data_IF_280461250947
#
_entry.id   IF_280461250947
#
_cell.length_a   1.000
_cell.length_b   1.000
_cell.length_c   1.000
_cell.angle_alpha   90.00
_cell.angle_beta   90.00
_cell.angle_gamma   90.00
#
_symmetry.space_group_name_H-M   'P 1'
#
loop_
_entity.id
_entity.type
_entity.pdbx_description
1 polymer ?
#
# COMPACT_ATOMS: atom_id res chain seq x y z
N UNK A 1 14.66 -4.30 -25.80
CA UNK A 1 15.17 -4.31 -27.07
C UNK A 1 16.37 -3.33 -27.30
N UNK A 2 16.33 -2.03 -26.59
CA UNK A 2 17.10 -0.44 -26.19
C UNK A 2 18.48 -0.99 -25.39
N UNK A 3 18.08 -1.71 -24.20
CA UNK A 3 19.13 -2.20 -23.60
C UNK A 3 20.38 -3.24 -24.45
N UNK A 4 20.20 -4.46 -25.45
CA UNK A 4 20.80 -4.73 -26.05
C UNK A 4 20.95 -3.63 -27.28
N UNK A 5 20.54 -2.84 -28.04
CA UNK A 5 21.11 -1.97 -28.80
C UNK A 5 22.14 -0.86 -28.30
N UNK A 6 22.23 -0.39 -26.69
CA UNK A 6 22.81 0.05 -25.79
C UNK A 6 24.12 -1.04 -25.40
N UNK A 7 24.68 -2.12 -25.54
CA UNK A 7 25.15 -2.88 -25.26
C UNK A 7 25.28 -3.16 -23.89
N UNK A 8 24.14 -3.33 -23.29
CA UNK A 8 24.54 -3.40 -21.61
C UNK A 8 24.95 -4.75 -21.31
N UNK A 9 26.11 -4.59 -20.51
CA UNK A 9 26.51 -5.79 -19.90
C UNK A 9 25.72 -5.96 -18.45
N UNK A 10 26.59 -7.46 -17.74
CA UNK A 10 26.23 -7.39 -16.50
C UNK A 10 26.79 -6.71 -15.66
N UNK A 11 27.75 -6.36 -15.73
CA UNK A 11 28.64 -4.83 -15.09
C UNK A 11 27.51 -2.94 -14.68
N UNK A 12 26.61 -3.15 -15.76
CA UNK A 12 25.69 -2.09 -15.97
C UNK A 12 25.15 -1.43 -14.71
N UNK A 13 25.23 -0.77 -13.63
CA UNK A 13 23.80 -0.46 -13.20
C UNK A 13 22.94 0.29 -13.35
N UNK A 14 21.32 0.17 -13.23
CA UNK A 14 20.65 0.87 -13.54
C UNK A 14 20.10 1.90 -12.72
N UNK A 15 19.73 3.10 -12.89
CA UNK A 15 19.22 3.76 -11.77
C UNK A 15 17.30 4.28 -12.24
N UNK A 16 16.67 3.76 -11.31
CA UNK A 16 15.24 4.24 -11.58
C UNK A 16 14.81 5.37 -10.62
N UNK A 17 14.74 6.03 -11.20
CA UNK A 17 14.50 7.81 -11.09
C UNK A 17 12.86 7.75 -11.55
N UNK A 18 12.09 7.58 -10.34
CA UNK A 18 10.24 7.97 -10.67
C UNK A 18 9.64 7.48 -9.63
N UNK A 19 8.45 7.54 -9.75
CA UNK A 19 7.47 6.78 -9.26
C UNK A 19 7.57 4.98 -8.79
N UNK A 20 6.24 4.71 -8.29
CA UNK A 20 6.67 3.06 -8.25
C UNK A 20 6.38 2.48 -9.76
N UNK A 21 5.32 2.88 -10.47
CA UNK A 21 6.07 2.58 -12.07
C UNK A 21 7.11 2.28 -12.31
N UNK A 22 7.67 3.54 -12.57
CA UNK A 22 8.87 3.26 -13.09
C UNK A 22 10.36 2.49 -12.48
N UNK A 23 10.00 2.45 -10.92
CA UNK A 23 10.63 1.30 -9.78
C UNK A 23 10.23 0.31 -10.43
N UNK A 24 8.94 -0.52 -10.36
CA UNK A 24 8.46 -1.68 -10.72
C UNK A 24 8.80 -2.44 -12.34
N UNK A 25 8.72 -1.37 -13.03
CA UNK A 25 9.22 -2.06 -14.56
C UNK A 25 10.71 -2.16 -14.55
N UNK A 26 11.28 -1.40 -14.26
CA UNK A 26 12.97 -0.91 -14.48
C UNK A 26 13.62 -2.22 -13.79
N UNK A 27 12.89 -2.30 -12.59
CA UNK A 27 12.99 -3.63 -11.59
C UNK A 27 12.89 -4.87 -12.17
N UNK A 28 11.67 -5.14 -13.12
CA UNK A 28 11.38 -6.30 -13.77
C UNK A 28 12.37 -6.35 -14.88
N UNK A 29 12.95 -5.35 -15.59
CA UNK A 29 13.48 -5.47 -16.70
C UNK A 29 15.27 -5.88 -16.37
N UNK A 30 15.49 -4.98 -15.10
CA UNK A 30 16.79 -5.59 -14.38
C UNK A 30 16.92 -7.41 -13.77
N UNK A 31 15.70 -7.25 -13.73
CA UNK A 31 16.04 -8.69 -13.17
C UNK A 31 15.84 -10.09 -14.73
N UNK A 32 14.89 -9.09 -15.77
CA UNK A 32 14.59 -10.06 -16.70
C UNK A 32 16.45 -10.09 -17.85
N UNK A 33 16.70 -8.88 -17.67
CA UNK A 33 18.01 -8.69 -18.90
C UNK A 33 19.25 -9.46 -18.62
N UNK A 34 19.51 -10.01 -19.44
CA UNK A 34 21.28 -10.66 -19.09
C UNK A 34 20.97 -11.91 -17.94
N UNK A 35 20.06 -12.38 -17.18
CA UNK A 35 19.34 -13.32 -16.45
C UNK A 35 19.98 -12.08 -14.95
N UNK A 36 20.11 -10.68 -15.12
CA UNK A 36 19.94 -9.97 -13.77
C UNK A 36 21.04 -8.82 -13.93
N UNK A 37 20.50 -7.57 -13.76
CA UNK A 37 21.62 -6.52 -13.62
C UNK A 37 21.64 -5.84 -11.99
N UNK A 38 22.51 -5.22 -12.21
CA UNK A 38 22.07 -4.64 -10.53
C UNK A 38 21.46 -2.86 -10.63
N UNK A 39 20.50 -2.80 -9.78
CA UNK A 39 19.49 -1.83 -9.56
C UNK A 39 19.86 -0.92 -8.61
N UNK A 40 19.37 0.43 -9.01
CA UNK A 40 19.39 1.56 -7.94
C UNK A 40 18.22 2.20 -7.59
N UNK A 41 17.24 1.95 -6.46
CA UNK A 41 15.91 3.10 -6.88
C UNK A 41 16.11 4.02 -6.42
N UNK A 42 15.75 5.56 -7.28
CA UNK A 42 15.34 7.04 -6.54
C UNK A 42 14.31 7.15 -6.97
N UNK A 43 13.40 7.11 -5.76
CA UNK A 43 12.00 7.18 -5.42
C UNK A 43 11.45 8.52 -5.70
N UNK A 44 10.61 9.09 -6.45
CA UNK A 44 10.25 10.70 -6.80
C UNK A 44 8.96 10.54 -6.21
N UNK A 45 7.84 9.99 -5.60
CA UNK A 45 6.86 9.92 -5.47
C UNK A 45 6.80 9.70 -3.87
N UNK A 46 6.12 9.59 -2.98
CA UNK A 46 5.60 9.48 -1.21
C UNK A 46 5.34 7.95 -1.46
N UNK A 47 4.47 7.24 -1.76
CA UNK A 47 4.47 5.95 -2.19
C UNK A 47 5.45 5.18 -2.38
N UNK A 48 6.45 5.68 -3.48
CA UNK A 48 7.20 5.06 -3.46
C UNK A 48 8.58 4.96 -2.49
N UNK A 49 8.76 6.70 -2.08
CA UNK A 49 9.80 6.43 -0.96
C UNK A 49 9.65 5.60 0.39
N UNK A 50 8.21 5.44 1.02
CA UNK A 50 7.69 4.65 1.94
C UNK A 50 7.48 3.29 1.36
N UNK A 51 7.14 2.75 0.76
CA UNK A 51 6.76 1.89 -0.15
C UNK A 51 7.52 0.79 -1.33
N UNK A 52 6.58 1.09 -1.96
CA UNK A 52 7.10 0.46 -3.66
C UNK A 52 8.69 -0.10 -4.08
N UNK A 53 9.62 0.89 -3.56
CA UNK A 53 11.03 1.10 -3.96
C UNK A 53 11.87 -0.20 -2.65
N UNK A 54 11.02 -0.46 -2.11
CA UNK A 54 11.59 -1.12 -0.58
C UNK A 54 11.03 -2.73 -0.77
N UNK A 55 12.14 -4.02 -1.18
CA UNK A 55 11.27 -4.89 -0.49
C UNK A 55 11.55 -5.70 -1.86
N UNK A 56 11.88 -5.30 -3.06
CA UNK A 56 12.14 -5.90 -4.67
C UNK A 56 11.05 -6.74 -5.35
N UNK A 57 10.11 -6.31 -4.77
CA UNK A 57 8.44 -6.29 -5.44
C UNK A 57 9.16 -5.68 -7.18
N UNK A 58 9.23 -6.07 -8.21
CA UNK A 58 9.04 -5.51 -9.32
C UNK A 58 8.01 -6.39 -10.36
N UNK A 59 7.23 -5.89 -11.35
CA UNK A 59 6.90 -6.41 -12.57
C UNK A 59 5.87 -5.21 -13.22
N UNK A 60 5.36 -6.26 -14.09
CA UNK A 60 4.28 -5.33 -14.91
C UNK A 60 2.97 -5.51 -15.11
N UNK A 61 2.30 -4.81 -14.98
CA UNK A 61 0.78 -4.89 -15.49
C UNK A 61 0.34 -5.59 -16.92
N UNK A 62 -0.64 -6.74 -16.69
CA UNK A 62 -1.14 -7.00 -18.17
C UNK A 62 -2.27 -6.62 -17.86
N UNK A 63 -3.08 -6.47 -19.41
CA UNK A 63 -4.74 -6.48 -19.62
C UNK A 63 -5.34 -7.49 -18.75
N UNK A 64 -5.14 -8.13 -18.44
CA UNK A 64 -5.59 -9.43 -17.52
C UNK A 64 -5.88 -9.23 -16.07
N UNK A 65 -4.75 -8.04 -15.61
CA UNK A 65 -4.52 -7.78 -14.03
C UNK A 65 -2.92 -7.16 -14.02
N UNK A 66 -3.78 -6.52 -12.89
CA UNK A 66 -2.07 -6.19 -11.91
C UNK A 66 -1.39 -6.61 -11.67
N UNK A 67 0.01 -6.71 -11.77
CA UNK A 67 1.11 -7.42 -11.00
C UNK A 67 1.20 -8.79 -11.25
N UNK A 68 0.56 -9.54 -11.95
CA UNK A 68 0.78 -11.01 -12.54
C UNK A 68 1.77 -11.35 -13.23
N UNK A 69 2.75 -10.51 -13.70
CA UNK A 69 4.24 -10.73 -14.58
C UNK A 69 5.03 -9.86 -13.44
N UNK A 70 6.02 -10.55 -12.97
CA UNK A 70 6.75 -9.92 -11.35
C UNK A 70 8.31 -11.01 -11.33
N UNK A 71 8.98 -10.44 -11.31
CA UNK A 71 9.97 -11.20 -10.03
C UNK A 71 10.44 -10.17 -8.27
N UNK A 72 10.83 -11.14 -7.82
CA UNK A 72 11.70 -10.67 -6.60
C UNK A 72 13.01 -10.62 -6.67
N UNK A 73 13.48 -8.91 -6.77
CA UNK A 73 14.77 -8.60 -7.44
C UNK A 73 15.34 -7.20 -6.79
N UNK A 74 15.74 -7.44 -5.26
CA UNK A 74 16.57 -6.57 -4.67
C UNK A 74 17.32 -5.07 -5.09
N UNK A 75 16.65 -4.07 -4.87
CA UNK A 75 17.70 -3.23 -5.44
C UNK A 75 19.06 -3.11 -4.26
N UNK A 76 20.09 -2.75 -4.79
CA UNK A 76 21.72 -2.64 -4.06
C UNK A 76 21.33 -1.44 -3.50
N UNK A 77 20.43 -0.13 -3.64
CA UNK A 77 20.20 0.65 -2.71
C UNK A 77 19.00 1.48 -3.29
N UNK A 78 18.66 2.04 -2.06
CA UNK A 78 17.48 2.72 -2.22
C UNK A 78 17.55 4.37 -1.47
N UNK A 79 17.55 5.55 -2.59
CA UNK A 79 18.45 6.99 -2.58
C UNK A 79 17.03 7.48 -2.30
N UNK A 80 16.40 7.97 -1.14
CA UNK A 80 15.05 8.75 -1.11
C UNK A 80 15.37 10.23 -0.68
N UNK A 81 15.33 11.06 -1.92
CA UNK A 81 15.58 12.42 -1.36
C UNK A 81 13.61 12.97 -1.47
N UNK A 82 14.05 13.59 0.11
CA UNK A 82 12.56 14.30 0.33
C UNK A 82 11.90 15.64 -0.55
N UNK A 83 13.10 15.84 -1.05
CA UNK A 83 12.88 17.18 -1.87
C UNK A 83 12.03 17.19 -3.28
N UNK A 84 11.90 15.95 -3.74
CA UNK A 84 11.71 15.52 -4.99
C UNK A 84 9.60 15.95 -4.65
N UNK A 85 9.30 15.66 -3.15
CA UNK A 85 7.99 15.46 -3.07
C UNK A 85 7.33 16.83 -3.20
N UNK A 86 8.52 18.12 -3.11
CA UNK A 86 7.97 19.52 -3.31
C UNK A 86 7.09 20.07 -4.70
N UNK A 87 7.67 18.93 -5.36
CA UNK A 87 7.06 19.03 -6.96
C UNK A 87 5.96 18.35 -7.07
N UNK A 88 5.73 17.31 -6.70
CA UNK A 88 4.69 16.25 -6.66
C UNK A 88 3.74 16.41 -6.23
N UNK A 89 2.28 16.55 -7.08
CA UNK A 89 0.67 17.10 -6.69
C UNK A 89 0.59 16.80 -5.77
N UNK A 90 -0.65 17.54 -5.68
CA UNK A 90 -1.25 16.95 -3.65
C UNK A 90 -1.83 16.20 -3.49
N UNK A 91 -2.54 15.62 -4.67
CA UNK A 91 -3.48 14.52 -4.75
C UNK A 91 -2.52 13.09 -4.44
N UNK A 92 -1.55 13.01 -5.53
CA UNK A 92 -0.48 12.22 -5.34
C UNK A 92 0.13 12.01 -3.54
N UNK A 93 1.00 13.25 -3.40
CA UNK A 93 0.82 12.91 -2.67
C UNK A 93 0.45 12.42 -0.67
N UNK A 94 -0.94 13.22 -0.77
CA UNK A 94 -1.88 12.94 -0.03
C UNK A 94 -1.55 11.31 -0.05
N UNK A 95 -1.91 10.78 -1.22
CA UNK A 95 -2.52 9.09 -1.78
C UNK A 95 -1.04 8.30 -1.04
N UNK A 96 0.28 8.89 -0.82
CA UNK A 96 0.95 8.31 -0.01
C UNK A 96 1.23 8.32 1.27
N UNK A 97 0.49 9.24 1.64
CA UNK A 97 0.44 9.59 3.58
C UNK A 97 -0.60 8.16 4.11
N UNK A 98 -1.49 7.41 2.71
CA UNK A 98 -2.53 6.31 3.25
C UNK A 98 -1.22 4.79 3.52
N UNK A 99 -0.11 4.78 2.98
CA UNK A 99 0.85 4.05 3.56
C UNK A 99 1.82 4.13 4.53
N UNK A 100 2.03 5.20 4.99
CA UNK A 100 2.50 6.09 6.21
C UNK A 100 1.53 5.62 7.34
N UNK A 101 0.37 5.93 7.07
CA UNK A 101 -0.61 5.33 8.01
C UNK A 101 -0.60 4.16 8.49
N UNK A 102 -0.37 3.25 7.74
CA UNK A 102 -0.45 1.54 7.56
C UNK A 102 0.46 1.52 8.24
N UNK A 103 1.29 2.26 8.14
CA UNK A 103 2.69 1.18 9.15
C UNK A 103 2.45 1.35 10.59
N UNK A 104 1.86 2.62 11.31
CA UNK A 104 1.63 2.85 12.36
C UNK A 104 0.94 2.00 13.18
N UNK A 105 -0.24 1.53 12.05
CA UNK A 105 -1.80 1.20 12.29
C UNK A 105 -0.96 -0.86 12.60
N UNK A 106 -0.01 -0.89 11.95
CA UNK A 106 -0.32 -2.28 11.83
C UNK A 106 1.38 -2.92 12.73
N UNK A 107 2.18 -2.03 12.70
CA UNK A 107 3.31 -2.53 13.37
C UNK A 107 4.27 -1.10 14.71
N UNK A 108 3.85 0.24 14.88
CA UNK A 108 4.31 0.98 15.35
C UNK A 108 3.18 1.88 16.54
N UNK A 109 2.43 1.52 17.15
CA UNK A 109 1.41 2.38 17.91
C UNK A 109 2.38 3.96 18.16
N UNK A 110 3.54 4.15 18.68
CA UNK A 110 4.39 5.45 18.76
C UNK A 110 3.89 5.99 17.45
N UNK A 111 4.90 5.52 16.84
CA UNK A 111 4.15 6.48 15.45
C UNK A 111 3.01 6.53 14.80
N UNK A 112 2.19 5.95 15.16
CA UNK A 112 0.73 5.99 15.18
C UNK A 112 0.50 7.40 16.12
N UNK A 113 0.94 7.16 16.90
CA UNK A 113 0.41 8.53 18.01
C UNK A 113 1.19 9.80 17.71
N UNK A 114 2.47 9.87 17.14
CA UNK A 114 3.55 10.56 16.43
C UNK A 114 2.33 11.68 15.27
N UNK A 115 2.52 10.37 14.38
CA UNK A 115 1.41 10.96 13.07
C UNK A 115 -0.04 11.91 13.67
N UNK A 116 -0.77 11.36 14.82
CA UNK A 116 -1.82 12.25 15.14
C UNK A 116 -1.20 13.42 15.48
N UNK A 117 -0.27 13.68 15.99
CA UNK A 117 0.18 15.08 17.11
C UNK A 117 0.96 15.57 15.51
N UNK A 118 1.17 15.16 14.58
CA UNK A 118 2.22 16.19 13.75
C UNK A 118 1.20 16.45 12.43
N UNK A 119 -0.06 15.70 11.73
CA UNK A 119 -0.61 15.78 10.84
C UNK A 119 -0.60 16.86 10.05
N UNK A 120 -0.83 18.06 10.83
CA UNK A 120 -0.96 19.37 9.95
C UNK A 120 0.79 19.62 9.50
N UNK A 121 1.44 19.40 9.84
CA UNK A 121 3.31 19.48 9.82
C UNK A 121 3.31 18.66 8.39
N UNK A 122 2.97 17.33 8.19
CA UNK A 122 2.96 16.37 7.08
C UNK A 122 1.87 17.20 6.36
N UNK A 123 0.93 17.42 6.61
CA UNK A 123 0.06 18.13 5.48
C UNK A 123 0.72 18.79 4.70
N UNK A 124 0.66 19.79 5.57
CA UNK A 124 1.84 21.26 5.27
C UNK A 124 3.22 20.71 4.36
N UNK A 125 3.74 19.39 4.22
CA UNK A 125 5.18 19.58 3.79
C UNK A 125 6.26 19.82 4.75
N UNK A 126 6.19 20.00 5.69
CA UNK A 126 7.39 19.94 6.61
C UNK A 126 8.72 19.21 6.65
N UNK A 127 9.94 20.10 6.18
CA UNK A 127 10.77 19.03 6.06
C UNK A 127 11.38 17.85 7.34
N UNK A 128 10.95 18.68 8.04
CA UNK A 128 11.59 17.62 9.63
C UNK A 128 10.48 16.62 9.61
N UNK A 129 9.10 17.00 9.43
CA UNK A 129 7.84 15.85 10.07
C UNK A 129 8.50 14.86 8.45
N UNK A 130 8.78 15.26 7.24
CA UNK A 130 8.83 14.84 5.87
C UNK A 130 9.80 13.57 6.23
N UNK A 131 10.56 14.17 6.83
CA UNK A 131 12.31 12.97 6.75
C UNK A 131 12.21 11.85 7.72
N UNK A 132 11.08 12.49 8.95
CA UNK A 132 10.74 11.39 9.93
C UNK A 132 9.96 10.37 8.95
N UNK A 133 8.90 10.70 8.22
CA UNK A 133 7.54 9.73 7.82
C UNK A 133 8.62 9.25 7.29
N UNK A 134 9.45 9.66 6.27
CA UNK A 134 10.25 8.44 5.56
C UNK A 134 11.02 7.66 5.73
N UNK A 135 11.90 8.28 6.68
CA UNK A 135 12.61 7.04 7.31
C UNK A 135 12.05 6.39 7.97
N UNK A 136 11.16 6.73 9.29
CA UNK A 136 10.11 5.34 10.00
C UNK A 136 9.75 4.54 9.06
N UNK A 137 9.05 4.86 7.93
CA UNK A 137 8.21 4.02 7.05
C UNK A 137 9.03 2.86 6.83
N UNK A 138 9.79 3.55 5.90
CA UNK A 138 11.28 2.70 5.71
C UNK A 138 11.62 1.50 6.33
N UNK A 139 12.37 1.96 7.74
CA UNK A 139 12.41 1.33 8.97
C UNK A 139 11.62 -0.26 8.96
N UNK A 140 10.29 0.57 8.83
CA UNK A 140 9.25 -0.90 8.98
C UNK A 140 9.31 -1.40 8.58
N UNK A 141 9.28 -1.27 6.94
CA UNK A 141 8.71 -2.03 5.98
C UNK A 141 10.09 -3.20 5.70
N UNK A 142 11.30 -2.07 5.65
CA UNK A 142 12.85 -3.23 5.94
C UNK A 142 12.51 -4.08 7.06
N UNK A 143 12.21 -3.67 7.90
CA UNK A 143 12.09 -4.55 9.25
C UNK A 143 11.20 -5.92 8.76
N UNK A 144 9.84 -5.71 8.13
CA UNK A 144 9.22 -7.21 7.52
C UNK A 144 9.75 -7.83 6.24
N UNK A 145 10.55 -7.04 5.27
CA UNK A 145 11.00 -7.70 4.31
C UNK A 145 12.05 -8.19 5.03
N UNK A 146 13.51 -7.58 5.73
CA UNK A 146 14.20 -8.60 6.07
C UNK A 146 13.66 -10.25 6.38
N UNK A 147 12.65 -9.57 7.18
CA UNK A 147 11.98 -11.57 7.79
C UNK A 147 11.20 -12.41 7.04
N UNK A 148 10.66 -11.36 5.81
CA UNK A 148 10.16 -12.52 5.29
C UNK A 148 9.64 -12.08 3.46
N UNK A 149 11.00 -12.54 3.15
CA UNK A 149 11.38 -11.61 1.79
C UNK A 149 10.07 -11.82 0.65
N UNK A 150 9.98 -13.31 1.09
CA UNK A 150 9.43 -13.78 -0.04
C UNK A 150 8.06 -14.27 0.24
N UNK A 151 7.22 -13.39 1.22
CA UNK A 151 5.95 -13.77 2.06
C UNK A 151 5.93 -15.48 2.15
N UNK A 152 6.56 -16.09 2.69
CA UNK A 152 6.36 -17.57 3.35
C UNK A 152 6.22 -17.83 4.29
N UNK A 153 6.45 -16.61 5.49
CA UNK A 153 6.56 -17.16 6.71
C UNK A 153 4.93 -16.19 7.45
N UNK A 154 4.60 -15.74 6.05
CA UNK A 154 3.26 -14.90 6.73
C UNK A 154 3.24 -13.77 7.40
N UNK A 155 4.55 -13.14 7.72
CA UNK A 155 4.60 -12.22 8.42
C UNK A 155 4.55 -11.12 7.56
N UNK A 156 4.65 -10.69 6.45
CA UNK A 156 4.25 -9.98 5.02
C UNK A 156 3.34 -9.78 4.91
N UNK A 157 2.55 -10.31 5.42
CA UNK A 157 1.02 -10.47 4.68
C UNK A 157 0.10 -9.10 6.01
N UNK A 158 0.93 -8.83 6.83
CA UNK A 158 0.75 -7.69 7.76
C UNK A 158 0.47 -6.29 6.46
N UNK A 159 1.23 -6.00 5.77
CA UNK A 159 1.62 -5.09 4.89
C UNK A 159 0.08 -4.49 3.72
N UNK A 160 -0.49 -6.02 4.18
CA UNK A 160 -1.74 -6.46 3.14
C UNK A 160 -2.62 -5.39 3.77
N UNK A 161 -3.03 -5.18 5.03
CA UNK A 161 -3.73 -4.30 5.82
C UNK A 161 -4.18 -2.99 4.89
N UNK A 162 -6.07 -3.06 4.84
CA UNK A 162 -6.57 -2.49 4.13
C UNK A 162 -6.68 -2.97 2.39
N UNK A 163 -5.99 -3.78 1.87
CA UNK A 163 -5.31 -3.75 0.52
C UNK A 163 -6.75 -4.92 -0.07
N UNK A 164 -7.04 -5.66 0.60
CA UNK A 164 -8.27 -7.28 0.44
C UNK A 164 -9.26 -5.89 -0.17
N UNK A 165 -9.67 -4.99 0.28
CA UNK A 165 -11.13 -3.70 0.03
C UNK A 165 -10.09 -2.71 -1.07
N UNK A 166 -9.21 -2.43 -0.80
CA UNK A 166 -8.66 -1.39 -1.63
C UNK A 166 -8.35 -1.67 -3.09
N UNK A 167 -7.73 -2.80 -3.59
CA UNK A 167 -7.81 -3.56 -4.76
C UNK A 167 -9.21 -4.14 -5.60
N UNK A 168 -10.51 -4.36 -4.65
CA UNK A 168 -11.42 -4.76 -5.09
C UNK A 168 -12.46 -3.02 -5.12
N UNK A 169 -11.85 -2.07 -4.63
CA UNK A 169 -12.69 -0.55 -4.96
C UNK A 169 -11.73 -0.36 -6.19
N UNK A 170 -10.73 -0.44 -6.48
CA UNK A 170 -9.49 0.09 -7.81
C UNK A 170 -10.56 -0.62 -9.03
N UNK A 171 -10.63 -2.06 -8.70
CA UNK A 171 -11.48 -2.51 -9.72
C UNK A 171 -12.38 -2.84 -10.02
N UNK A 172 -13.26 -2.15 -9.04
CA UNK A 172 -14.77 -1.56 -9.37
C UNK A 172 -14.80 -0.52 -9.96
N UNK A 173 -14.46 0.43 -9.53
CA UNK A 173 -14.14 1.86 -10.02
C UNK A 173 -13.79 1.90 -11.52
N UNK A 174 -13.23 1.26 -12.00
CA UNK A 174 -11.76 1.08 -12.91
C UNK A 174 -10.72 1.97 -12.39
N UNK A 175 -9.75 1.42 -13.15
CA UNK A 175 -8.27 1.89 -12.70
C UNK A 175 -7.92 3.37 -13.64
N UNK A 176 -7.58 4.06 -12.19
CA UNK A 176 -7.45 5.41 -12.58
C UNK A 176 -8.17 6.75 -11.66
N UNK A 177 -9.71 6.10 -11.49
CA UNK A 177 -10.66 6.68 -10.94
C UNK A 177 -10.16 6.99 -9.56
N UNK A 178 -10.14 5.75 -8.98
CA UNK A 178 -9.15 5.96 -7.00
C UNK A 178 -7.64 5.91 -7.60
N UNK A 179 -6.78 6.75 -6.67
CA UNK A 179 -5.47 6.76 -6.72
C UNK A 179 -5.35 5.29 -5.58
N UNK A 180 -4.08 5.16 -5.42
CA UNK A 180 -3.85 3.62 -5.19
C UNK A 180 -4.05 3.85 -3.17
N UNK A 181 -3.14 4.93 -2.97
CA UNK A 181 -4.09 5.08 -1.56
C UNK A 181 -4.73 5.97 -0.94
N UNK A 182 -5.75 5.97 -1.93
CA UNK A 182 -7.33 6.87 -1.52
C UNK A 182 -7.43 5.56 -1.56
N UNK A 183 -7.74 4.26 -2.43
CA UNK A 183 -8.74 2.73 -1.91
C UNK A 183 -7.92 2.68 -1.01
N UNK A 184 -6.37 2.34 -0.78
CA UNK A 184 -6.18 2.09 0.26
C UNK A 184 -6.45 2.72 2.00
N UNK A 185 -6.76 3.77 2.02
CA UNK A 185 -7.68 4.49 3.10
C UNK A 185 -8.39 4.28 3.50
N UNK A 186 -9.58 3.87 2.12
CA UNK A 186 -11.19 3.31 2.38
C UNK A 186 -11.18 1.74 2.71
N UNK A 187 -9.98 1.31 1.91
CA UNK A 187 -9.96 -0.27 2.94
C UNK A 187 -9.43 -0.04 4.15
N UNK A 188 -8.59 0.53 4.39
CA UNK A 188 -8.43 0.62 5.98
C UNK A 188 -9.44 1.10 6.60
N UNK A 189 -10.81 1.87 6.51
CA UNK A 189 -11.70 2.32 6.63
C UNK A 189 -12.34 0.96 6.90
N UNK A 190 -12.67 0.34 5.99
CA UNK A 190 -13.19 -0.85 5.98
C UNK A 190 -13.11 -1.91 6.58
N UNK A 191 -11.70 -2.32 6.73
CA UNK A 191 -11.35 -3.57 7.92
C UNK A 191 -10.85 -3.06 9.65
N UNK A 192 -10.89 -1.71 9.58
CA UNK A 192 -10.95 -1.18 11.15
C UNK A 192 -12.34 -1.26 11.42
N UNK A 193 -13.22 -1.18 10.52
CA UNK A 193 -14.75 -1.50 10.93
C UNK A 193 -14.95 -2.62 11.26
N UNK A 194 -14.79 -3.44 10.45
CA UNK A 194 -14.66 -5.14 10.46
C UNK A 194 -14.70 -5.30 11.76
N UNK A 195 -13.13 -5.05 11.80
CA UNK A 195 -12.57 -5.71 13.02
C UNK A 195 -13.40 -5.43 14.13
N UNK A 196 -14.11 -4.08 14.44
CA UNK A 196 -14.62 -3.86 15.71
C UNK A 196 -16.18 -4.34 15.80
N UNK A 197 -16.80 -4.50 14.40
CA UNK A 197 -17.99 -5.34 14.12
C UNK A 197 -17.86 -7.00 14.76
N UNK A 198 -16.12 -7.60 14.98
CA UNK A 198 -15.91 -8.50 15.42
C UNK A 198 -15.10 -8.97 16.66
N UNK A 199 -15.55 -7.50 17.43
CA UNK A 199 -15.14 -7.40 19.03
C UNK A 199 -13.75 -7.40 19.20
N UNK A 200 -12.85 -7.32 17.87
CA UNK A 200 -11.30 -7.39 17.74
C UNK A 200 -10.91 -6.51 18.58
N UNK A 201 -11.37 -5.10 18.76
CA UNK A 201 -10.60 -3.75 19.12
C UNK A 201 -11.97 -2.79 19.31
N UNK A 202 -12.21 -1.91 19.95
CA UNK A 202 -13.21 -1.04 20.37
C UNK A 202 -13.49 0.43 19.87
N UNK A 203 -14.14 0.68 19.66
CA UNK A 203 -14.74 2.06 18.60
C UNK A 203 -13.94 3.06 18.62
N UNK A 204 -12.93 3.43 20.04
CA UNK A 204 -12.24 4.24 19.85
C UNK A 204 -10.74 4.37 19.16
N UNK A 205 -10.42 3.55 18.58
CA UNK A 205 -9.57 3.29 17.39
C UNK A 205 -9.82 2.95 15.93
N UNK A 206 -10.93 3.17 15.97
CA UNK A 206 -12.16 3.16 14.80
C UNK A 206 -11.89 4.78 14.22
N UNK A 207 -12.48 5.64 15.33
CA UNK A 207 -12.65 7.04 15.81
C UNK A 207 -11.18 7.62 15.44
N UNK A 208 -9.91 6.92 15.91
CA UNK A 208 -8.59 7.27 15.83
C UNK A 208 -7.90 7.58 14.40
N UNK A 209 -7.84 6.54 13.70
CA UNK A 209 -7.94 6.26 12.28
C UNK A 209 -8.80 6.72 11.64
N UNK A 210 -10.16 6.76 11.70
CA UNK A 210 -10.95 8.13 10.86
C UNK A 210 -10.09 9.36 11.07
N UNK A 211 -10.24 9.65 12.01
CA UNK A 211 -9.78 11.06 12.46
C UNK A 211 -8.16 11.25 12.09
N UNK A 212 -7.10 10.45 12.09
CA UNK A 212 -6.18 10.89 11.33
C UNK A 212 -5.71 11.22 9.77
N UNK A 213 -6.83 9.77 9.32
CA UNK A 213 -6.91 9.65 7.76
C UNK A 213 -7.67 11.07 7.46
N UNK A 214 -8.30 12.00 8.24
CA UNK A 214 -9.12 13.25 7.62
C UNK A 214 -7.93 13.86 7.89
N UNK A 215 -7.43 14.26 8.81
CA UNK A 215 -6.47 15.45 9.03
C UNK A 215 -5.15 15.66 8.32
N UNK A 216 -4.97 14.01 7.43
CA UNK A 216 -4.08 13.85 6.52
C UNK A 216 -4.73 14.40 5.10
N UNK A 217 -6.14 14.87 4.47
CA UNK A 217 -6.87 15.08 3.70
C UNK A 217 -7.02 13.24 2.81
N UNK A 218 -7.12 12.40 3.36
CA UNK A 218 -7.39 11.25 2.70
C UNK A 218 -8.83 10.93 3.14
N UNK A 219 -9.26 10.21 2.24
CA UNK A 219 -10.89 9.78 1.83
C UNK A 219 -11.10 8.50 3.18
N UNK A 220 -12.28 8.67 3.91
CA UNK A 220 -12.67 7.84 4.60
C UNK A 220 -14.45 7.70 4.04
N UNK A 221 -14.69 7.62 3.19
CA UNK A 221 -15.69 7.43 2.50
C UNK A 221 -15.62 8.05 1.16
N UNK A 222 -16.86 7.19 0.25
CA UNK A 222 -16.69 8.17 -1.07
C UNK A 222 -18.04 8.07 -1.43
N UNK A 223 -18.93 8.78 -2.14
CA UNK A 223 -20.07 8.81 -3.22
C UNK A 223 -19.76 7.93 -4.57
N UNK A 224 -18.07 7.77 -5.06
CA UNK A 224 -18.11 7.11 -5.90
C UNK A 224 -18.54 5.36 -6.15
N UNK A 225 -18.51 4.71 -4.87
CA UNK A 225 -18.72 3.22 -4.45
C UNK A 225 -20.27 3.85 -4.14
N UNK A 226 -20.99 4.29 -4.19
CA UNK A 226 -22.49 4.08 -3.88
C UNK A 226 -23.11 3.24 -4.66
N UNK A 227 -23.13 3.42 -6.13
CA UNK A 227 -23.68 2.27 -6.82
C UNK A 227 -22.93 0.80 -7.34
N UNK A 228 -22.00 0.36 -6.05
CA UNK A 228 -21.60 -0.85 -6.09
C UNK A 228 -22.85 -2.19 -5.79
N UNK A 229 -22.23 -2.91 -6.88
CA UNK A 229 -23.53 -4.33 -6.50
C UNK A 229 -22.27 -4.84 -5.47
N UNK A 230 -22.55 -5.20 -4.05
CA UNK A 230 -22.01 -5.37 -3.01
C UNK A 230 -21.67 -6.99 -3.69
N UNK A 231 -22.47 -8.00 -4.32
CA UNK A 231 -22.15 -9.29 -4.59
C UNK A 231 -21.30 -9.54 -5.70
N UNK A 232 -21.21 -8.63 -6.80
CA UNK A 232 -20.20 -8.30 -7.91
C UNK A 232 -18.59 -8.17 -7.24
N UNK A 233 -18.69 -7.30 -6.31
CA UNK A 233 -17.68 -6.66 -5.16
C UNK A 233 -16.93 -7.91 -4.28
N UNK A 234 -17.66 -9.14 -3.68
CA UNK A 234 -17.60 -9.89 -2.99
C UNK A 234 -16.39 -10.92 -4.52
N UNK A 235 -17.21 -11.05 -5.31
CA UNK A 235 -16.69 -11.92 -6.23
C UNK A 235 -15.46 -11.81 -6.90
N UNK A 236 -15.15 -10.11 -7.18
CA UNK A 236 -13.50 -9.69 -7.14
C UNK A 236 -12.80 -9.66 -6.52
N UNK A 237 -13.32 -9.50 -4.94
CA UNK A 237 -12.22 -9.96 -3.94
C UNK A 237 -12.15 -11.61 -3.99
N UNK A 238 -12.43 -12.68 -4.19
CA UNK A 238 -12.81 -13.66 -4.24
C UNK A 238 -11.47 -14.71 -5.19
N UNK A 239 -11.52 -13.25 -6.24
CA UNK A 239 -11.04 -13.22 -7.55
C UNK A 239 -9.42 -13.14 -7.04
N UNK A 240 -9.25 -11.83 -6.06
CA UNK A 240 -7.67 -11.68 -6.56
C UNK A 240 -7.13 -12.41 -5.81
N UNK A 241 -8.01 -13.59 -4.53
CA UNK A 241 -7.00 -14.25 -3.49
C UNK A 241 -7.04 -15.76 -4.03
N UNK A 242 -7.32 -16.11 -5.35
CA UNK A 242 -7.37 -17.72 -5.86
C UNK A 242 -6.31 -18.36 -5.85
N UNK A 243 -5.20 -18.00 -5.02
CA UNK A 243 -3.91 -18.41 -4.96
C UNK A 243 -3.64 -19.25 -3.89
N UNK A 244 -4.28 -19.23 -3.13
CA UNK A 244 -4.21 -20.58 -1.47
C UNK A 244 -5.61 -20.74 -1.24
N UNK A 245 -6.39 -21.81 -1.56
CA UNK A 245 -7.22 -22.26 -0.25
C UNK A 245 -8.68 -21.97 -1.10
N UNK A 246 -8.65 -20.98 -1.85
CA UNK A 246 -10.37 -20.47 -2.35
C UNK A 246 -11.26 -19.30 -0.92
N UNK A 247 -10.40 -19.02 0.43
CA UNK A 247 -11.34 -18.60 0.88
C UNK A 247 -10.36 -17.19 0.83
N UNK A 248 -11.54 -16.22 1.54
CA UNK A 248 -11.12 -14.68 1.53
C UNK A 248 -10.55 -14.21 3.19
N UNK A 249 -9.25 -14.02 2.51
CA UNK A 249 -8.01 -14.16 3.80
C UNK A 249 -8.06 -12.35 3.88
N UNK A 250 -8.32 -11.82 5.38
CA UNK A 250 -8.46 -10.32 5.43
C UNK A 250 -7.15 -10.11 6.66
N UNK A 251 -6.45 -8.83 6.70
CA UNK A 251 -5.66 -8.53 7.37
C UNK A 251 -6.12 -7.28 8.59
N UNK A 252 -6.49 -7.73 9.76
CA UNK A 252 -7.38 -6.74 10.25
C UNK A 252 -6.66 -6.82 11.74
N UNK A 253 -6.75 -5.40 12.59
CA UNK A 253 -6.36 -4.69 13.65
C UNK A 253 -6.89 -5.11 14.36
N UNK A 254 -6.40 -5.81 15.57
CA UNK A 254 -6.64 -6.12 17.24
C UNK A 254 -6.02 -5.16 18.47
N UNK A 255 -5.16 -4.49 17.72
CA UNK A 255 -5.13 -3.14 18.24
C UNK A 255 -4.08 -2.26 17.65
N UNK A 256 -3.85 -0.91 17.87
CA UNK A 256 -2.51 -0.05 17.11
C UNK A 256 -1.57 -0.42 17.21
N UNK A 257 -0.72 -1.28 16.50
CA UNK A 257 0.66 -1.25 16.02
C UNK A 257 0.61 -3.49 16.24
N UNK A 258 -0.55 -3.86 15.16
CA UNK A 258 -1.34 -5.26 15.71
C UNK A 258 -1.95 -5.62 14.65
N UNK A 259 -1.68 -6.68 13.63
CA UNK A 259 -2.90 -6.90 12.89
C UNK A 259 -2.49 -8.64 13.07
N UNK A 260 -3.66 -8.77 12.78
CA UNK A 260 -4.26 -10.44 12.61
C UNK A 260 -4.78 -10.63 11.04
N UNK A 261 -4.13 -11.92 10.68
CA UNK A 261 -4.90 -12.60 9.51
C UNK A 261 -5.89 -13.25 10.16
N UNK A 262 -7.14 -13.23 9.55
CA UNK A 262 -8.52 -13.94 9.89
C UNK A 262 -8.71 -14.73 7.94
N UNK A 263 -9.81 -15.84 8.24
CA UNK A 263 -10.01 -16.25 7.28
C UNK A 263 -12.05 -16.62 7.60
N UNK A 264 -12.37 -16.60 6.91
CA UNK A 264 -13.81 -17.30 7.10
C UNK A 264 -14.80 -16.45 7.89
N UNK A 265 -14.90 -15.13 7.32
CA UNK A 265 -15.81 -14.01 8.10
C UNK A 265 -16.72 -13.94 7.02
N UNK A 266 -17.86 -13.85 8.16
CA UNK A 266 -19.64 -13.83 7.24
C UNK A 266 -19.63 -12.46 6.51
N UNK A 267 -19.92 -13.29 5.10
CA UNK A 267 -20.27 -12.19 4.17
C UNK A 267 -20.78 -10.69 4.54
N UNK A 268 -22.28 -11.19 5.72
CA UNK A 268 -22.80 -10.21 6.07
C UNK A 268 -22.20 -8.94 6.60
N UNK A 269 -21.18 -9.70 7.36
CA UNK A 269 -20.04 -8.15 8.16
C UNK A 269 -19.09 -7.90 7.14
N UNK A 270 -18.81 -8.49 6.27
CA UNK A 270 -17.86 -7.66 4.97
C UNK A 270 -19.11 -6.62 4.27
N UNK A 271 -19.70 -7.22 3.88
CA UNK A 271 -20.87 -6.27 3.29
C UNK A 271 -21.14 -4.93 3.85
N UNK A 272 -21.39 -5.18 5.49
CA UNK A 272 -21.98 -4.11 6.42
C UNK A 272 -20.23 -3.28 6.19
N UNK A 273 -19.58 -3.71 6.55
CA UNK A 273 -18.25 -3.25 6.28
C UNK A 273 -17.65 -2.20 5.04
N UNK A 274 -18.17 -2.80 3.99
CA UNK A 274 -17.90 -1.81 2.87
C UNK A 274 -19.20 -1.14 2.06
N UNK A 275 -20.17 -1.04 3.47
CA UNK A 275 -21.30 -0.23 2.98
C UNK A 275 -20.88 1.21 3.80
N UNK A 276 -19.90 1.27 4.78
CA UNK A 276 -20.09 2.24 5.31
C UNK A 276 -18.65 3.27 4.92
N UNK A 277 -17.89 2.58 4.03
CA UNK A 277 -17.33 3.43 3.37
C UNK A 277 -17.86 4.06 1.61
N UNK A 278 -18.91 3.48 1.43
CA UNK A 278 -19.93 3.65 0.03
C UNK A 278 -20.56 5.16 0.24
N UNK A 279 -21.12 5.30 1.19
CA UNK A 279 -21.94 6.45 1.62
C UNK A 279 -21.20 7.78 2.46
N UNK A 280 -20.60 8.95 1.58
CA UNK A 280 -20.35 9.85 2.35
C UNK A 280 -21.22 10.73 3.68
N UNK A 281 -20.87 10.46 4.54
CA UNK A 281 -21.67 11.08 5.60
C UNK A 281 -22.10 12.00 5.53
#
# INVERSE_FOLDING_TARGET
NEFARLQIDRKTAILAVGGGVVGDLTGFVAATFSRGLQIWQVPTTLVAQVDSAIGGKTGVNLPAGKNLVGAFWQPRGVVADINTLNSLPDREYVSGLAEVVKYGMILDPDFFQWLENNANLIRGRDKESLNHVVRRSAELKTFVVERDEREITGLRACLNYGHTFAHAFETTTGYGTLLHGEAVSLGMMAAVRLACSLSLLDQTVVERQQKLLESLGLPVATPVLNNINTDDFLKIMARDKKTVGGNLRFVLPDKIGHVKTMDDIDCILVTSAIKTVCCAV
#
